data_IF_252971681273
#
_entry.id   IF_252971681273
#
_cell.length_a   1.000
_cell.length_b   1.000
_cell.length_c   1.000
_cell.angle_alpha   90.00
_cell.angle_beta   90.00
_cell.angle_gamma   90.00
#
_symmetry.space_group_name_H-M   'P 1'
#
loop_
_entity.id
_entity.type
_entity.pdbx_description
1 polymer ?
#
# COMPACT_ATOMS: atom_id res chain seq x y z
N UNK A 1 -5.56 -16.31 6.68
CA UNK A 1 -4.87 -15.20 5.95
C UNK A 1 -4.34 -14.43 6.83
N UNK A 2 -3.19 -13.97 6.93
CA UNK A 2 -2.67 -12.79 7.98
C UNK A 2 -1.81 -11.92 7.48
N UNK A 3 -1.15 -10.76 7.34
CA UNK A 3 -0.48 -10.06 7.18
C UNK A 3 1.36 -10.36 8.27
N UNK A 4 2.32 -10.40 7.15
CA UNK A 4 3.68 -11.23 8.00
C UNK A 4 4.59 -9.98 7.24
N UNK A 5 5.43 -9.31 8.76
CA UNK A 5 6.76 -8.44 8.48
C UNK A 5 7.30 -9.40 6.74
N UNK A 6 7.61 -8.39 6.04
CA UNK A 6 8.35 -9.01 4.70
C UNK A 6 10.05 -8.41 4.75
N UNK A 7 10.71 -9.75 4.92
CA UNK A 7 12.27 -9.49 5.61
C UNK A 7 13.16 -9.36 3.77
N UNK A 8 12.12 -10.26 3.02
CA UNK A 8 12.78 -10.47 1.73
C UNK A 8 12.56 -8.95 0.79
N UNK A 9 13.90 -8.89 0.39
CA UNK A 9 13.03 -7.96 -1.32
C UNK A 9 12.04 -7.91 -1.86
N UNK A 10 11.68 -6.69 -1.65
CA UNK A 10 10.22 -6.87 -2.95
C UNK A 10 10.59 -6.71 -4.52
N UNK A 11 10.91 -7.40 -5.30
CA UNK A 11 11.07 -7.02 -6.63
C UNK A 11 9.73 -7.05 -7.36
N UNK A 12 9.55 -5.94 -7.18
CA UNK A 12 7.66 -5.10 -7.83
C UNK A 12 8.39 -4.81 -9.84
N UNK A 13 8.04 -4.69 -10.24
CA UNK A 13 7.79 -4.50 -11.89
C UNK A 13 7.33 -4.33 -12.18
N UNK A 14 6.75 -3.18 -13.60
CA UNK A 14 5.93 -2.63 -14.30
C UNK A 14 4.71 -4.23 -14.59
N UNK A 15 5.46 -4.46 -14.98
CA UNK A 15 4.94 -5.97 -15.58
C UNK A 15 4.04 -7.28 -14.67
N UNK A 16 4.78 -7.02 -13.51
CA UNK A 16 3.73 -7.25 -12.42
C UNK A 16 2.79 -7.11 -11.38
N UNK A 17 2.91 -5.95 -11.59
CA UNK A 17 2.04 -4.81 -10.65
C UNK A 17 0.58 -4.45 -11.42
N UNK A 18 -0.24 -5.81 -10.81
CA UNK A 18 -1.50 -5.66 -11.38
C UNK A 18 -2.70 -4.76 -10.61
N UNK A 19 -2.30 -4.11 -9.74
CA UNK A 19 -3.34 -2.89 -8.67
C UNK A 19 -2.55 -2.53 -7.62
N UNK A 20 -2.62 -1.24 -7.87
CA UNK A 20 -2.41 -0.38 -6.39
C UNK A 20 -3.72 0.27 -5.90
N UNK A 21 -3.29 0.26 -4.40
CA UNK A 21 -4.38 1.35 -3.74
C UNK A 21 -3.72 2.19 -2.44
N UNK A 22 -3.48 3.49 -2.79
CA UNK A 22 -3.11 4.47 -1.82
C UNK A 22 -3.76 4.71 -0.65
N UNK A 23 -3.31 5.40 0.54
CA UNK A 23 -3.96 5.74 1.25
C UNK A 23 -4.44 7.20 1.33
N UNK A 24 -5.63 7.57 1.48
CA UNK A 24 -6.54 8.79 1.29
C UNK A 24 -5.90 9.45 2.50
N UNK A 25 -6.09 9.36 3.63
CA UNK A 25 -5.39 10.15 4.86
C UNK A 25 -3.54 10.02 5.18
N UNK A 26 -3.24 10.22 6.33
CA UNK A 26 -2.14 10.06 6.92
C UNK A 26 -2.14 10.39 8.48
N UNK A 27 -2.72 8.97 9.14
CA UNK A 27 -2.50 8.79 10.54
C UNK A 27 -1.28 8.84 11.46
N UNK A 28 -1.05 9.08 12.41
CA UNK A 28 -0.20 8.80 13.10
C UNK A 28 -0.35 7.48 13.70
N UNK A 29 0.51 6.63 12.85
CA UNK A 29 0.85 5.33 13.04
C UNK A 29 1.98 4.88 14.29
N UNK A 30 1.77 3.85 15.04
CA UNK A 30 2.83 3.54 16.25
C UNK A 30 2.86 1.80 15.57
N UNK A 31 3.93 1.15 14.69
CA UNK A 31 3.73 0.40 14.24
C UNK A 31 5.33 -0.18 14.90
N UNK A 32 5.31 -1.36 15.15
CA UNK A 32 6.78 -1.78 16.36
C UNK A 32 8.23 -1.31 15.23
N UNK A 33 7.88 -1.57 14.31
CA UNK A 33 9.39 -1.63 13.18
C UNK A 33 8.94 0.28 12.68
N UNK A 34 8.02 0.54 13.05
CA UNK A 34 8.83 2.45 12.79
C UNK A 34 8.20 2.88 13.88
N UNK A 35 9.27 4.77 13.76
CA UNK A 35 9.36 5.28 15.04
C UNK A 35 7.87 6.16 14.29
N UNK A 36 7.13 6.37 15.82
CA UNK A 36 5.42 6.76 15.71
C UNK A 36 5.65 8.02 15.46
N UNK A 37 4.34 8.51 14.44
CA UNK A 37 4.39 9.56 13.73
C UNK A 37 3.66 9.80 12.29
N UNK A 38 3.15 10.54 11.91
CA UNK A 38 2.46 10.70 10.74
C UNK A 38 3.16 9.47 9.36
N UNK A 39 2.38 8.86 9.13
CA UNK A 39 2.49 7.93 8.38
C UNK A 39 2.17 7.70 7.26
N UNK A 40 2.03 6.72 5.82
CA UNK A 40 0.99 6.95 4.64
C UNK A 40 1.56 5.34 4.17
N UNK A 41 0.11 4.82 3.98
CA UNK A 41 0.30 3.24 3.11
C UNK A 41 0.28 3.09 1.76
N UNK A 42 0.38 1.83 1.40
CA UNK A 42 -0.14 1.41 -0.24
C UNK A 42 -0.52 -0.08 0.16
N UNK A 43 -1.42 -0.15 -0.78
CA UNK A 43 -1.76 -2.30 -0.66
C UNK A 43 -1.77 -2.39 -2.18
N UNK A 44 -0.67 -3.16 -2.33
CA UNK A 44 -0.22 -3.39 -3.67
C UNK A 44 -0.70 -4.75 -4.18
N UNK A 45 -0.97 -5.07 -5.54
CA UNK A 45 -1.72 -6.44 -5.75
C UNK A 45 -0.77 -6.64 -6.97
N UNK A 46 -0.49 -7.75 -6.88
CA UNK A 46 0.91 -7.93 -7.74
C UNK A 46 1.47 -10.01 -7.61
N UNK A 47 1.83 -10.13 -9.05
CA UNK A 47 2.65 -11.48 -9.02
C UNK A 47 4.14 -11.56 -9.07
N UNK A 48 4.57 -12.70 -7.87
CA UNK A 48 5.34 -13.02 -7.63
C UNK A 48 6.09 -13.51 -8.48
N UNK A 49 7.80 -13.92 -8.47
CA UNK A 49 8.70 -14.29 -9.41
C UNK A 49 8.00 -15.40 -9.78
N UNK A 50 7.31 -16.34 -9.08
CA UNK A 50 7.11 -17.85 -9.22
C UNK A 50 5.65 -17.58 -10.00
N UNK A 51 5.10 -16.56 -10.23
CA UNK A 51 4.24 -16.08 -11.14
C UNK A 51 2.27 -16.11 -10.08
N UNK A 52 2.94 -16.26 -8.99
CA UNK A 52 1.86 -16.54 -8.34
C UNK A 52 1.22 -14.77 -8.08
N UNK A 53 0.04 -14.97 -7.28
CA UNK A 53 -0.59 -13.52 -7.40
C UNK A 53 -0.35 -13.21 -5.37
N UNK A 54 0.54 -12.37 -5.46
CA UNK A 54 0.54 -12.05 -3.74
C UNK A 54 -0.05 -10.28 -3.49
N UNK A 55 -0.57 -10.16 -2.48
CA UNK A 55 -0.73 -8.79 -1.82
C UNK A 55 0.04 -8.27 -0.35
N UNK A 56 0.58 -7.18 -0.84
CA UNK A 56 1.28 -6.60 -0.34
C UNK A 56 1.34 -5.35 0.23
N UNK A 57 0.91 -4.95 2.03
CA UNK A 57 1.06 -3.32 2.56
C UNK A 57 2.02 -2.79 2.59
N UNK A 58 2.65 -1.73 2.01
CA UNK A 58 3.52 -0.66 2.29
C UNK A 58 3.41 0.17 3.42
N UNK A 59 4.00 0.67 4.43
CA UNK A 59 3.90 1.76 4.97
C UNK A 59 4.90 2.51 5.42
N UNK A 60 4.74 4.13 5.16
CA UNK A 60 6.37 5.01 5.41
C UNK A 60 5.91 5.67 6.24
N UNK A 61 6.69 6.22 6.91
CA UNK A 61 6.82 7.49 8.16
C UNK A 61 7.35 8.68 7.34
N UNK A 62 6.37 9.01 7.57
CA UNK A 62 7.22 10.40 6.32
C UNK A 62 7.80 11.29 7.06
N UNK A 63 8.29 11.30 8.86
CA UNK A 63 9.32 11.92 9.54
C UNK A 63 10.66 11.35 9.12
N UNK A 64 10.77 10.35 9.39
CA UNK A 64 11.86 9.34 9.26
C UNK A 64 11.94 8.96 7.96
N UNK A 65 11.17 9.08 7.20
CA UNK A 65 11.25 8.63 5.65
C UNK A 65 11.32 6.67 6.08
N UNK A 66 11.57 6.20 6.85
CA UNK A 66 11.44 4.48 6.91
C UNK A 66 9.89 4.10 6.44
N UNK A 67 10.41 2.62 5.75
CA UNK A 67 9.54 2.27 5.69
C UNK A 67 9.34 0.59 5.94
N UNK A 68 8.43 0.02 6.10
CA UNK A 68 8.02 -1.67 6.06
C UNK A 68 6.72 -2.03 5.29
N UNK A 69 7.20 -3.16 4.97
CA UNK A 69 6.73 -4.32 3.79
C UNK A 69 6.30 -5.61 4.59
N UNK A 70 4.44 -5.72 4.76
CA UNK A 70 3.82 -6.43 4.96
C UNK A 70 3.64 -7.29 3.71
N UNK A 71 3.28 -8.94 3.83
CA UNK A 71 2.92 -9.50 2.40
C UNK A 71 1.87 -10.37 3.50
N UNK A 72 1.13 -10.86 2.71
CA UNK A 72 -0.15 -11.68 2.90
C UNK A 72 0.23 -13.01 2.73
N UNK A 73 0.13 -13.39 3.81
CA UNK A 73 0.42 -15.26 4.23
C UNK A 73 -0.93 -15.75 3.76
N UNK A 74 -0.68 -16.63 2.67
CA UNK A 74 -2.02 -17.26 2.41
C UNK A 74 -1.95 -17.65 1.03
N UNK A 75 -3.04 -19.13 0.47
CA UNK A 75 -2.80 -19.06 -1.29
C UNK A 75 -4.08 -18.11 -1.86
N UNK A 76 -3.79 -17.28 -2.65
CA UNK A 76 -4.42 -16.32 -4.06
C UNK A 76 -4.71 -16.95 -5.23
N UNK A 77 -4.62 -18.41 -5.47
CA UNK A 77 -4.87 -19.21 -6.61
C UNK A 77 -5.62 -19.07 -7.05
N UNK A 78 -7.02 -19.12 -6.64
CA UNK A 78 -8.48 -18.68 -7.18
C UNK A 78 -9.41 -17.51 -6.93
N UNK A 79 -9.80 -17.06 -7.90
CA UNK A 79 -10.36 -15.67 -7.96
C UNK A 79 -10.92 -15.87 -6.82
N UNK A 80 -11.87 -16.16 -6.17
CA UNK A 80 -12.67 -15.61 -4.75
C UNK A 80 -11.62 -15.34 -3.50
N UNK A 81 -10.12 -15.98 -4.09
CA UNK A 81 -9.48 -16.07 -2.08
C UNK A 81 -8.84 -14.41 -3.00
N UNK A 82 -8.43 -14.20 -4.34
CA UNK A 82 -7.86 -12.60 -4.36
C UNK A 82 -8.81 -11.64 -3.84
N UNK A 83 -10.04 -11.67 -4.06
CA UNK A 83 -11.24 -10.57 -3.27
C UNK A 83 -11.43 -10.57 -2.39
N UNK A 84 -11.25 -11.70 -1.15
CA UNK A 84 -10.75 -11.84 -0.02
C UNK A 84 -9.26 -11.27 0.84
N UNK A 85 -8.53 -11.60 -0.17
CA UNK A 85 -7.20 -11.07 0.02
C UNK A 85 -6.69 -9.50 -0.10
N UNK A 86 -7.77 -9.10 -1.04
CA UNK A 86 -7.68 -7.26 -1.49
C UNK A 86 -8.47 -6.99 0.37
N UNK A 87 -10.00 -7.45 0.25
CA UNK A 87 -10.23 -7.49 1.81
C UNK A 87 -9.80 -7.38 3.07
N UNK A 88 -9.09 -8.17 3.09
CA UNK A 88 -8.09 -8.30 4.49
C UNK A 88 -7.33 -7.14 4.46
N UNK A 89 -6.45 -7.07 2.98
CA UNK A 89 -5.27 -5.99 3.45
C UNK A 89 -6.00 -4.57 3.44
N UNK A 90 -7.01 -4.63 3.35
CA UNK A 90 -8.03 -2.73 3.39
C UNK A 90 -8.19 -3.01 4.66
N UNK A 91 -9.09 -3.77 5.73
CA UNK A 91 -8.65 -3.86 6.98
C UNK A 91 -7.62 -3.93 7.62
N UNK A 92 -6.32 -4.71 7.15
CA UNK A 92 -5.20 -4.62 7.74
C UNK A 92 -4.97 -3.49 7.79
N UNK A 93 -5.40 -2.76 6.60
CA UNK A 93 -4.47 -1.00 6.84
C UNK A 93 -5.68 -0.46 7.57
N UNK A 94 -6.59 -0.53 7.55
CA UNK A 94 -7.73 0.07 8.12
C UNK A 94 -7.89 -0.01 10.00
N UNK A 95 -7.26 -1.22 10.72
CA UNK A 95 -6.94 -1.41 12.13
C UNK A 95 -5.78 -0.96 12.63
N UNK A 96 -4.77 0.12 11.16
CA UNK A 96 -3.45 0.47 11.51
C UNK A 96 -4.02 2.60 11.59
N UNK A 97 -5.38 2.59 10.86
CA UNK A 97 -5.57 4.31 11.01
C UNK A 97 -5.77 4.65 9.76
N UNK A 98 -5.29 3.51 8.20
CA UNK A 98 -5.38 3.77 7.04
C UNK A 98 -6.98 3.80 6.61
N UNK A 99 -7.20 4.77 5.51
CA UNK A 99 -8.30 5.01 4.70
C UNK A 99 -7.69 4.69 3.04
N UNK A 100 -8.19 3.57 2.64
CA UNK A 100 -8.13 3.67 0.43
C UNK A 100 -8.89 4.15 0.08
N UNK A 101 -8.49 4.49 -1.32
CA UNK A 101 -9.49 4.61 -2.30
C UNK A 101 -9.58 3.12 -2.71
N UNK A 102 -10.82 3.26 -3.57
CA UNK A 102 -10.78 1.34 -4.12
C UNK A 102 -11.23 1.66 -5.22
N UNK A 103 -11.01 2.80 -6.12
CA UNK A 103 -11.56 3.03 -7.74
C UNK A 103 -10.14 3.38 -8.37
N UNK A 104 -8.95 3.98 -8.08
CA UNK A 104 -7.52 4.48 -8.35
C UNK A 104 -7.06 3.83 -9.87
N UNK A 105 -7.26 2.19 -9.70
CA UNK A 105 -6.53 1.99 -10.92
C UNK A 105 -7.46 0.69 -11.64
N UNK A 106 -9.09 0.67 -11.13
CA UNK A 106 -9.34 -0.18 -12.15
C UNK A 106 -9.92 0.36 -13.46
N UNK A 107 -9.88 1.40 -14.25
CA UNK A 107 -10.21 2.06 -15.15
C UNK A 107 -9.75 2.45 -16.70
N UNK A 108 -8.25 1.95 -16.84
CA UNK A 108 -7.56 2.33 -17.63
C UNK A 108 -6.74 1.12 -18.22
N UNK A 109 -5.96 1.23 -19.32
CA UNK A 109 -5.49 0.15 -20.33
C UNK A 109 -4.76 -0.44 -19.33
N UNK A 110 -3.96 -1.34 -19.14
CA UNK A 110 -2.77 -1.65 -18.61
C UNK A 110 -1.32 -1.18 -18.80
N UNK A 111 -0.89 -1.27 -20.09
CA UNK A 111 0.29 -0.31 -20.67
C UNK A 111 0.52 1.01 -20.22
N UNK A 112 -0.24 1.87 -19.85
CA UNK A 112 -0.13 3.17 -19.05
C UNK A 112 -0.45 3.36 -17.65
N UNK A 113 -1.49 1.87 -17.16
CA UNK A 113 -1.72 2.59 -15.32
C UNK A 113 -0.74 1.92 -15.15
N UNK A 114 -0.32 0.93 -15.12
CA UNK A 114 0.70 -0.40 -14.03
C UNK A 114 2.58 0.71 -14.10
N UNK A 115 3.13 1.04 -15.24
CA UNK A 115 4.23 2.05 -14.87
C UNK A 115 3.84 3.32 -14.30
N UNK A 116 2.79 3.64 -14.30
CA UNK A 116 2.10 5.05 -13.53
C UNK A 116 2.01 4.29 -11.82
N UNK A 117 1.14 3.36 -11.88
CA UNK A 117 1.10 2.63 -10.57
C UNK A 117 2.21 2.33 -9.68
N UNK A 118 3.39 1.85 -10.75
CA UNK A 118 5.13 1.43 -10.19
C UNK A 118 5.91 2.60 -9.76
N UNK A 119 5.55 3.83 -10.43
CA UNK A 119 6.29 5.37 -10.21
C UNK A 119 5.79 5.75 -8.99
N UNK A 120 4.39 5.52 -8.54
CA UNK A 120 3.31 5.91 -7.49
C UNK A 120 3.98 4.92 -6.40
N UNK A 121 4.24 3.75 -6.03
CA UNK A 121 4.76 2.57 -5.35
C UNK A 121 6.27 3.45 -4.91
N UNK A 122 7.39 3.48 -5.79
CA UNK A 122 8.75 4.09 -5.53
C UNK A 122 8.71 5.18 -5.20
N UNK A 123 7.87 6.16 -5.64
CA UNK A 123 7.97 7.56 -4.53
C UNK A 123 7.26 7.36 -3.37
N UNK A 124 6.44 6.60 -3.55
CA UNK A 124 5.69 6.45 -2.28
C UNK A 124 6.21 5.38 -0.90
N UNK A 125 7.07 4.10 -1.53
CA UNK A 125 8.27 3.56 -0.82
C UNK A 125 9.46 3.88 -0.34
N UNK A 126 10.12 5.13 -1.50
CA UNK A 126 11.24 5.24 -1.47
C UNK A 126 12.33 4.09 -2.62
N UNK A 127 13.64 4.55 -2.98
CA UNK A 127 14.39 3.96 -3.77
C UNK A 127 14.59 2.67 -3.22
N UNK A 128 13.97 1.36 -3.75
CA UNK A 128 14.16 -0.22 -3.15
C UNK A 128 14.44 -0.38 -1.81
N UNK A 129 13.39 -0.56 -1.03
CA UNK A 129 13.43 -1.38 0.32
C UNK A 129 14.29 -2.64 0.21
N UNK A 130 15.82 -2.78 0.27
CA UNK A 130 16.64 -3.28 0.08
C UNK A 130 17.83 -3.41 1.70
N UNK A 131 17.12 -2.32 2.21
CA UNK A 131 18.10 -2.54 3.50
C UNK A 131 17.15 -2.02 4.57
N UNK A 132 16.87 -3.06 5.39
CA UNK A 132 16.60 -3.31 6.92
C UNK A 132 18.29 -2.55 7.56
N UNK A 133 18.56 -1.14 6.95
CA UNK A 133 19.55 -0.26 7.50
C UNK A 133 19.00 0.45 8.44
N UNK A 134 17.66 0.81 8.77
CA UNK A 134 17.55 1.01 9.81
C UNK A 134 17.27 0.92 11.20
N UNK A 135 17.54 -0.56 11.50
CA UNK A 135 17.88 -1.27 12.98
C UNK A 135 19.06 -0.07 13.70
N UNK A 136 17.85 0.65 14.43
CA UNK A 136 18.33 1.36 15.65
C UNK A 136 19.84 2.19 15.24
N UNK A 137 19.52 2.86 14.78
CA UNK A 137 19.63 4.46 15.96
C UNK A 137 19.08 4.10 16.84
N UNK A 138 19.47 3.61 18.47
CA UNK A 138 18.95 4.07 19.57
C UNK A 138 18.09 5.88 19.66
N UNK A 139 17.31 5.67 19.74
CA UNK A 139 17.18 7.40 20.28
C UNK A 139 18.24 7.87 20.89
N UNK A 140 18.93 9.23 19.78
CA UNK A 140 19.78 9.44 20.90
C UNK A 140 19.23 10.18 21.81
N UNK A 141 19.02 9.79 22.92
CA UNK A 141 18.23 10.27 24.55
C UNK A 141 19.18 11.84 24.67
N UNK A 142 17.81 12.69 24.29
CA UNK A 142 18.93 14.30 24.19
C UNK A 142 19.95 14.45 25.04
N UNK A 143 21.05 14.62 24.71
CA UNK A 143 22.39 14.40 25.71
C UNK A 143 21.61 15.20 26.91
N UNK A 144 22.29 14.54 28.13
CA UNK A 144 21.30 15.20 29.06
C UNK A 144 21.83 16.59 29.67
N UNK A 145 20.74 17.44 29.31
CA UNK A 145 21.07 18.67 29.17
C UNK A 145 21.67 18.64 30.77
N UNK A 146 22.64 19.19 30.68
CA UNK A 146 22.91 19.48 32.08
C UNK A 146 22.56 19.99 33.26
N UNK A 147 21.76 19.98 34.28
CA UNK A 147 20.36 20.62 34.55
C UNK A 147 20.89 22.17 34.71
N UNK A 148 19.97 23.02 34.63
CA UNK A 148 20.86 24.30 34.82
C UNK A 148 20.67 24.27 36.60
N UNK A 149 21.47 24.78 37.02
CA UNK A 149 21.63 24.95 38.01
C UNK A 149 20.49 25.37 38.81
N UNK A 150 19.19 24.83 39.10
CA UNK A 150 18.57 25.39 40.03
C UNK A 150 19.14 26.09 41.33
N UNK A 151 18.70 27.00 41.77
CA UNK A 151 19.14 27.47 43.06
C UNK A 151 18.45 27.02 43.94
N UNK A 152 19.29 26.21 45.27
CA UNK A 152 18.62 25.80 45.96
C UNK A 152 17.28 26.17 46.84
N UNK A 153 16.42 25.79 46.96
CA UNK A 153 14.98 26.49 46.67
C UNK A 153 14.32 25.62 47.54
N UNK A 154 14.56 25.55 48.65
CA UNK A 154 13.50 24.39 49.75
C UNK A 154 12.06 24.75 49.52
N UNK A 155 11.05 24.10 48.64
CA UNK A 155 9.79 23.89 48.65
C UNK A 155 9.20 23.08 49.73
N UNK A 156 8.94 23.42 51.06
CA UNK A 156 7.56 22.37 51.78
C UNK A 156 6.61 22.22 50.66
N UNK A 157 6.23 21.02 50.02
CA UNK A 157 4.77 21.13 49.73
C UNK A 157 4.06 19.85 50.69
N UNK A 158 3.63 20.54 51.60
CA UNK A 158 2.45 19.58 52.29
C UNK A 158 1.65 19.08 51.78
N UNK A 159 0.62 18.09 52.00
CA UNK A 159 0.17 16.86 51.85
C UNK A 159 -1.07 17.27 51.19
N UNK A 160 -1.82 16.92 50.18
CA UNK A 160 -3.06 16.18 49.87
C UNK A 160 -3.22 15.12 49.58
N UNK A 161 -3.57 14.49 50.77
CA UNK A 161 -4.59 13.50 51.02
C UNK A 161 -5.70 14.15 49.97
N UNK A 162 -6.68 13.43 49.06
CA UNK A 162 -8.06 13.03 48.59
C UNK A 162 -8.63 12.53 47.46
N UNK A 163 -9.36 11.66 48.60
CA UNK A 163 -10.54 10.46 47.39
C UNK A 163 -10.67 11.15 46.08
N UNK A 164 -10.76 10.05 44.96
CA UNK A 164 -11.44 9.91 44.07
C UNK A 164 -12.13 8.50 43.40
N UNK A 165 -12.93 8.07 44.03
CA UNK A 165 -13.19 7.43 43.49
C UNK A 165 -13.37 6.37 42.42
N UNK A 166 -13.82 5.26 42.71
CA UNK A 166 -13.88 3.80 41.80
C UNK A 166 -15.35 4.11 41.11
N UNK A 167 -15.01 4.42 39.39
CA UNK A 167 -16.65 4.89 38.61
C UNK A 167 -16.42 2.37 38.70
N UNK A 168 -17.52 2.54 39.18
CA UNK A 168 -18.11 1.11 38.91
C UNK A 168 -19.70 1.62 38.19
N UNK A 169 -20.09 1.23 37.26
CA UNK A 169 -21.36 1.03 37.07
C UNK A 169 -21.08 1.46 35.25
N UNK A 170 -22.19 0.69 34.35
CA UNK A 170 -22.87 -0.25 34.45
C UNK A 170 -22.63 -1.30 33.82
N UNK A 171 -23.11 -2.57 33.51
CA UNK A 171 -23.73 -3.56 32.88
C UNK A 171 -24.83 -2.97 31.88
N UNK A 172 -24.50 -3.10 30.89
CA UNK A 172 -25.81 -2.81 29.97
C UNK A 172 -26.00 -4.19 28.98
N UNK A 173 -26.74 -4.80 29.60
CA UNK A 173 -27.50 -5.41 28.73
C UNK A 173 -27.01 -6.45 27.16
N UNK A 174 -27.14 -7.10 27.31
CA UNK A 174 -27.62 -8.36 25.94
C UNK A 174 -28.84 -8.15 25.38
N UNK A 175 -29.02 -7.83 24.00
CA UNK A 175 -30.09 -8.27 23.07
C UNK A 175 -29.71 -9.17 22.28
N UNK A 176 -29.84 -10.46 23.14
CA UNK A 176 -29.68 -11.79 22.39
C UNK A 176 -31.67 -11.98 22.41
N UNK A 177 -31.49 -11.50 21.27
CA UNK A 177 -33.37 -11.69 20.94
C UNK A 177 -33.84 -11.10 19.64
N UNK A 178 -34.72 -11.96 18.84
CA UNK A 178 -35.62 -12.16 17.59
C UNK A 178 -34.73 -11.10 16.18
N UNK A 179 -34.45 -12.20 15.28
CA UNK A 179 -34.97 -12.21 14.16
C UNK A 179 -34.62 -13.37 13.33
N UNK A 180 -35.70 -14.28 13.66
CA UNK A 180 -35.81 -14.93 13.09
C UNK A 180 -37.53 -14.87 12.74
N UNK A 181 -37.67 -15.59 11.62
CA UNK A 181 -38.75 -15.23 10.43
C UNK A 181 -39.30 -13.86 9.97
N UNK A 182 -38.49 -12.85 8.96
CA UNK A 182 -39.47 -12.80 7.64
C UNK A 182 -38.90 -12.90 6.38
N UNK A 183 -38.75 -13.11 5.37
CA UNK A 183 -39.77 -13.07 4.59
C UNK A 183 -39.64 -14.80 3.62
N UNK A 184 -40.74 -15.39 3.62
CA UNK A 184 -41.38 -16.24 2.85
C UNK A 184 -41.56 -15.58 1.47
N UNK A 185 -40.93 -16.18 0.85
CA UNK A 185 -42.13 -16.43 -0.62
C UNK A 185 -42.35 -14.97 -1.54
N UNK A 186 -41.98 -14.92 -2.63
CA UNK A 186 -42.00 -14.21 -3.95
C UNK A 186 -41.53 -14.71 -4.99
N UNK A 187 -42.01 -15.93 -6.00
CA UNK A 187 -41.54 -16.45 -7.18
C UNK A 187 -41.96 -15.11 -8.57
N UNK A 188 -40.91 -14.31 -8.80
CA UNK A 188 -40.99 -13.15 -9.33
C UNK A 188 -40.59 -13.51 -10.47
N UNK A 189 -41.41 -13.90 -11.56
CA UNK A 189 -41.50 -13.85 -12.84
C UNK A 189 -40.14 -13.75 -14.01
N UNK A 190 -39.68 -14.79 -14.34
CA UNK A 190 -38.51 -14.48 -14.71
C UNK A 190 -38.72 -13.84 -16.44
N UNK A 191 -38.25 -12.21 -16.68
CA UNK A 191 -38.57 -11.56 -17.54
C UNK A 191 -37.27 -12.28 -18.84
N UNK A 192 -37.60 -13.22 -19.70
CA UNK A 192 -36.79 -13.56 -20.32
C UNK A 192 -36.32 -12.40 -21.79
N UNK A 193 -35.54 -11.57 -21.57
CA UNK A 193 -34.88 -10.93 -22.39
C UNK A 193 -34.17 -11.02 -23.51
N UNK A 194 -34.69 -11.28 -24.72
CA UNK A 194 -34.08 -11.82 -25.74
C UNK A 194 -32.65 -11.31 -25.99
N UNK A 195 -31.51 -12.25 -26.26
CA UNK A 195 -30.35 -12.64 -26.73
C UNK A 195 -29.71 -11.84 -28.05
N UNK A 196 -29.37 -10.49 -27.78
CA UNK A 196 -29.00 -10.23 -29.44
C UNK A 196 -28.35 -10.73 -30.12
N UNK A 197 -28.32 -11.48 -31.66
CA UNK A 197 -27.70 -12.26 -32.17
C UNK A 197 -26.39 -11.51 -32.30
N UNK A 198 -25.08 -12.18 -31.68
CA UNK A 198 -23.07 -11.80 -32.06
C UNK A 198 -23.80 -11.80 -33.76
N UNK A 199 -23.62 -11.28 -34.43
CA UNK A 199 -23.70 -11.37 -35.77
C UNK A 199 -23.76 -10.37 -36.50
N UNK A 200 -22.76 -9.53 -36.52
CA UNK A 200 -21.93 -8.26 -37.89
C UNK A 200 -20.69 -7.78 -36.74
N UNK A 201 -19.61 -8.89 -37.15
CA UNK A 201 -18.36 -8.17 -37.64
C UNK A 201 -18.45 -8.14 -39.47
N UNK A 202 -17.91 -6.43 -39.53
CA UNK A 202 -17.48 -6.19 -40.50
C UNK A 202 -16.26 -5.36 -40.14
N UNK A 203 -15.46 -5.92 -40.60
CA UNK A 203 -14.06 -4.61 -40.94
C UNK A 203 -13.86 -3.82 -41.51
N UNK A 204 -13.45 -2.89 -41.01
CA UNK A 204 -12.77 -1.45 -41.44
C UNK A 204 -11.18 -1.81 -41.05
N UNK A 205 -10.75 -2.42 -41.86
CA UNK A 205 -9.15 -2.76 -41.75
C UNK A 205 -8.68 -1.15 -42.21
N UNK A 206 -8.22 -0.19 -42.16
CA UNK A 206 -7.43 0.94 -42.80
C UNK A 206 -6.25 0.76 -42.32
N UNK A 207 -5.71 -0.21 -43.82
CA UNK A 207 -3.93 -0.51 -43.73
C UNK A 207 -3.18 0.55 -43.77
N UNK A 208 -2.25 1.52 -43.28
CA UNK A 208 -1.39 2.91 -43.47
C UNK A 208 -0.09 1.89 -43.49
N UNK A 209 0.54 1.93 -45.01
CA UNK A 209 1.68 0.98 -45.19
C UNK A 209 2.75 1.84 -44.64
N UNK A 210 3.39 0.69 -44.00
CA UNK A 210 5.00 1.08 -43.36
C UNK A 210 5.87 1.75 -44.46
N UNK A 211 6.56 2.72 -44.10
CA UNK A 211 7.69 3.65 -44.93
C UNK A 211 8.96 2.30 -44.60
N UNK A 212 9.94 2.17 -45.85
CA UNK A 212 10.84 1.58 -45.54
C UNK A 212 11.89 2.05 -45.13
N UNK A 213 12.87 1.43 -44.86
CA UNK A 213 14.05 1.84 -44.20
C UNK A 213 15.35 1.96 -45.15
N UNK A 214 15.73 3.19 -45.06
CA UNK A 214 17.05 3.26 -45.65
C UNK A 214 17.78 4.72 -44.98
N UNK A 215 19.30 5.01 -44.13
CA UNK A 215 20.45 4.67 -44.53
C UNK A 215 21.25 4.23 -43.48
N UNK A 216 22.29 3.35 -43.39
CA UNK A 216 23.27 3.37 -43.07
C UNK A 216 24.52 4.39 -43.11
N UNK A 217 25.33 5.11 -42.72
CA UNK A 217 26.78 5.59 -42.68
C UNK A 217 26.72 6.65 -41.65
N UNK A 218 28.13 6.77 -40.56
CA UNK A 218 29.54 5.79 -40.19
C UNK A 218 29.71 6.36 -39.17
N UNK A 219 30.62 5.66 -38.27
CA UNK A 219 31.41 5.97 -37.09
C UNK A 219 32.71 7.06 -37.44
N UNK A 220 32.34 8.35 -36.50
CA UNK A 220 33.64 9.00 -36.56
C UNK A 220 35.05 8.39 -36.20
N UNK A 221 35.84 7.97 -37.27
CA UNK A 221 37.53 8.09 -36.41
C UNK A 221 38.32 9.39 -37.00
N UNK A 222 38.60 9.87 -35.63
CA UNK A 222 39.37 10.86 -36.10
C UNK A 222 40.56 10.77 -35.65
N UNK A 223 41.38 11.21 -36.60
CA UNK A 223 42.64 11.24 -36.98
C UNK A 223 43.31 12.77 -36.82
N UNK A 224 43.98 12.60 -35.77
CA UNK A 224 44.64 13.81 -35.88
C UNK A 224 45.62 14.13 -36.94
N UNK A 225 45.89 15.81 -37.85
CA UNK A 225 46.62 16.07 -38.74
C UNK A 225 48.32 16.47 -38.30
N UNK A 226 48.99 15.65 -39.11
CA UNK A 226 50.23 16.05 -39.35
C UNK A 226 50.79 17.53 -39.49
N UNK A 227 51.68 18.06 -39.02
CA UNK A 227 52.13 18.71 -38.98
C UNK A 227 54.09 18.94 -38.80
N UNK A 228 54.32 18.87 -39.85
CA UNK A 228 55.53 19.22 -40.23
C UNK A 228 56.79 19.66 -39.67
N UNK A 229 58.14 19.30 -40.25
CA UNK A 229 59.24 19.90 -40.46
C UNK A 229 59.65 20.19 -38.98
#
# INVERSE_FOLDING_TARGET
>A
MYFALRRELLDLSADRLCGLRLSLNTPVASIAELPAGPARAAVAIHEEIDGRPNITVGVRSLRSQAAVIFSLEGDLNEHSSLAVGIDAALSFGENMGFLFDEDEFDSGPAEEVRPRALGLWQDLMGPALGQSEVLAQPPVAPAPLAPPSLPDGSFEVEGLDDDSEVLLLEELADPEDELANAFADEPGEIGAEPLVPLSKFRHAASSEPLSPCADEVQPGVGEPPSAAK
#
